data_IF_807480966957
#
_entry.id   IF_807480966957
#
_cell.length_a   1.000
_cell.length_b   1.000
_cell.length_c   1.000
_cell.angle_alpha   90.00
_cell.angle_beta   90.00
_cell.angle_gamma   90.00
#
_symmetry.space_group_name_H-M   'P 1'
#
loop_
_entity.id
_entity.type
_entity.pdbx_description
1 polymer ?
#
# COMPACT_ATOMS: atom_id res chain seq x y z
N UNK A 1 -21.60 5.31 -16.44
CA UNK A 1 -21.54 3.93 -16.05
C UNK A 1 -20.60 3.51 -15.29
N UNK A 2 -20.10 2.56 -13.98
CA UNK A 2 -19.59 2.21 -13.09
C UNK A 2 -19.14 0.82 -13.78
N UNK A 3 -17.57 1.12 -13.59
CA UNK A 3 -17.18 -0.29 -14.19
C UNK A 3 -17.06 -1.58 -13.05
N UNK A 4 -16.65 -2.77 -13.72
CA UNK A 4 -16.69 -4.16 -12.38
C UNK A 4 -15.56 -4.19 -12.02
N UNK A 5 -15.29 -4.45 -11.21
CA UNK A 5 -13.95 -4.93 -10.57
C UNK A 5 -13.30 -5.57 -11.40
N UNK A 6 -13.43 -6.54 -12.76
CA UNK A 6 -12.97 -7.25 -13.63
C UNK A 6 -12.59 -6.42 -14.54
N UNK A 7 -13.21 -5.34 -15.34
CA UNK A 7 -12.80 -4.14 -16.31
C UNK A 7 -11.31 -3.40 -15.12
N UNK A 8 -11.80 -3.09 -13.91
CA UNK A 8 -10.48 -2.18 -13.62
C UNK A 8 -9.53 -3.02 -13.12
N UNK A 9 -9.66 -4.40 -12.59
CA UNK A 9 -8.37 -5.47 -12.90
C UNK A 9 -7.28 -5.31 -14.00
N UNK A 10 -8.24 -5.83 -15.17
CA UNK A 10 -8.11 -5.61 -16.60
C UNK A 10 -7.55 -4.67 -17.24
N UNK A 11 -7.30 -3.45 -16.66
CA UNK A 11 -7.16 -1.98 -17.56
C UNK A 11 -6.02 -1.89 -16.47
N UNK A 12 -5.58 -2.02 -15.25
CA UNK A 12 -4.74 -1.70 -13.95
C UNK A 12 -3.29 -2.37 -14.34
N UNK A 13 -3.28 -3.52 -15.49
CA UNK A 13 -2.67 -4.32 -15.69
C UNK A 13 -1.12 -3.77 -16.43
N UNK A 14 -0.03 -3.75 -15.87
CA UNK A 14 1.65 -3.35 -16.15
C UNK A 14 1.22 -1.50 -15.85
N UNK A 15 0.27 -0.64 -15.15
CA UNK A 15 0.08 0.33 -15.11
C UNK A 15 -0.06 0.88 -13.73
N UNK A 16 -0.96 -0.01 -12.73
CA UNK A 16 -0.87 0.46 -11.17
C UNK A 16 -0.62 -0.92 -10.78
N UNK A 17 -0.48 -0.49 -9.13
CA UNK A 17 -0.96 -1.77 -7.79
C UNK A 17 -2.29 -1.65 -7.58
N UNK A 18 -2.97 -2.19 -7.09
CA UNK A 18 -3.98 -1.60 -6.74
C UNK A 18 -4.25 -2.19 -5.19
N UNK A 19 -4.74 -1.18 -4.12
CA UNK A 19 -4.87 -1.85 -2.95
C UNK A 19 -6.90 -1.73 -2.99
N UNK A 20 -7.16 -2.88 -2.82
CA UNK A 20 -8.29 -2.92 -3.16
C UNK A 20 -9.08 -3.09 -1.69
N UNK A 21 -9.96 -1.70 -1.40
CA UNK A 21 -11.11 -1.82 -0.28
C UNK A 21 -12.16 -2.21 -0.08
N UNK A 22 -11.95 -3.66 0.57
CA UNK A 22 -13.06 -4.22 0.50
C UNK A 22 -14.62 -3.75 1.61
N UNK A 23 -15.67 -3.45 1.34
CA UNK A 23 -16.45 -3.20 1.66
C UNK A 23 -17.38 -4.06 3.13
N UNK A 24 -17.60 -3.56 3.94
CA UNK A 24 -18.42 -4.32 5.00
C UNK A 24 -19.63 -4.71 4.35
N UNK A 25 -19.51 -6.13 4.76
CA UNK A 25 -20.67 -7.00 3.96
C UNK A 25 -20.25 -7.93 2.76
N UNK A 26 -19.00 -7.47 1.86
CA UNK A 26 -18.76 -7.78 0.77
C UNK A 26 -17.89 -9.64 1.40
N UNK A 27 -18.08 -10.62 0.75
CA UNK A 27 -17.26 -11.62 1.23
C UNK A 27 -15.83 -11.33 0.67
N UNK A 28 -14.40 -11.68 1.27
CA UNK A 28 -13.63 -11.56 1.09
C UNK A 28 -12.98 -12.46 -0.11
N UNK A 29 -13.73 -13.90 -0.33
CA UNK A 29 -13.41 -14.64 -1.33
C UNK A 29 -13.99 -14.10 -2.46
N UNK A 30 -14.89 -13.49 -2.62
CA UNK A 30 -15.71 -12.79 -4.06
C UNK A 30 -14.24 -11.76 -4.85
N UNK A 31 -13.48 -10.98 -4.05
CA UNK A 31 -12.55 -10.01 -4.53
C UNK A 31 -11.23 -10.66 -4.64
N UNK A 32 -10.99 -12.26 -4.13
CA UNK A 32 -10.16 -13.36 -4.20
C UNK A 32 -10.19 -13.92 -5.84
N UNK A 33 -11.59 -14.18 -5.61
CA UNK A 33 -11.76 -14.63 -7.00
C UNK A 33 -11.43 -13.93 -8.61
N UNK A 34 -12.06 -12.87 -7.80
CA UNK A 34 -12.22 -11.39 -9.02
C UNK A 34 -10.58 -11.03 -9.61
N UNK A 35 -9.77 -11.32 -8.29
CA UNK A 35 -7.85 -10.84 -8.91
C UNK A 35 -7.32 -12.03 -9.34
N UNK A 36 -7.88 -13.63 -8.86
CA UNK A 36 -7.75 -14.86 -9.68
C UNK A 36 -7.68 -14.59 -11.06
N UNK A 37 -9.16 -14.87 -11.59
CA UNK A 37 -9.85 -14.54 -12.88
C UNK A 37 -9.12 -13.83 -13.64
N UNK A 38 -8.39 -12.62 -13.09
CA UNK A 38 -7.81 -11.42 -14.08
C UNK A 38 -6.44 -11.90 -13.90
N UNK A 39 -6.11 -12.85 -13.35
CA UNK A 39 -4.67 -12.80 -13.12
C UNK A 39 -3.47 -11.48 -12.39
N UNK A 40 -4.36 -11.43 -11.64
CA UNK A 40 -3.56 -10.08 -10.83
C UNK A 40 -3.06 -10.05 -9.61
N UNK A 41 -2.67 -11.02 -8.91
CA UNK A 41 -1.99 -11.65 -7.96
C UNK A 41 -0.88 -10.84 -7.77
N UNK A 42 -0.06 -10.05 -8.99
CA UNK A 42 1.00 -9.53 -9.06
C UNK A 42 0.59 -8.11 -8.76
N UNK A 43 0.05 -7.50 -8.87
CA UNK A 43 -0.40 -5.84 -8.19
C UNK A 43 -1.76 -5.93 -7.89
N UNK A 44 -2.22 -6.88 -6.99
CA UNK A 44 -3.65 -6.20 -6.41
C UNK A 44 -3.26 -6.56 -4.39
N UNK A 45 -3.34 -5.59 -3.83
CA UNK A 45 -3.04 -5.69 -2.52
C UNK A 45 -4.66 -5.62 -1.96
N UNK A 46 -4.80 -6.40 -0.55
CA UNK A 46 -5.84 -6.47 -0.09
C UNK A 46 -6.03 -5.99 1.11
N UNK A 47 -7.01 -4.87 1.05
CA UNK A 47 -6.92 -4.08 2.76
C UNK A 47 -7.81 -4.88 3.74
N UNK A 48 -7.27 -4.63 4.63
CA UNK A 48 -7.43 -5.19 6.04
C UNK A 48 -7.84 -4.19 7.01
N UNK A 49 -8.64 -4.11 8.00
CA UNK A 49 -8.87 -3.27 8.76
C UNK A 49 -8.42 -3.40 10.16
N UNK A 50 -8.36 -5.06 10.04
CA UNK A 50 -8.53 -5.86 11.78
C UNK A 50 -7.34 -6.81 11.52
N UNK A 51 -7.06 -7.48 12.65
CA UNK A 51 -6.19 -9.01 12.56
C UNK A 51 -7.12 -9.93 12.17
N UNK A 52 -8.35 -9.72 12.50
CA UNK A 52 -9.08 -11.51 12.07
C UNK A 52 -8.96 -11.31 10.57
N UNK A 53 -9.55 -9.88 9.58
CA UNK A 53 -9.70 -10.08 8.30
C UNK A 53 -8.30 -10.38 7.71
N UNK A 54 -7.20 -10.13 8.07
CA UNK A 54 -5.73 -10.56 7.90
C UNK A 54 -5.61 -11.76 7.97
N UNK A 55 -5.97 -12.26 8.91
CA UNK A 55 -6.14 -14.09 9.24
C UNK A 55 -6.50 -14.52 8.27
N UNK A 56 -8.02 -13.89 7.98
CA UNK A 56 -8.39 -15.20 7.02
C UNK A 56 -8.32 -14.82 5.18
N UNK A 57 -8.01 -13.60 5.51
CA UNK A 57 -6.65 -13.22 3.85
C UNK A 57 -6.24 -14.20 3.86
N UNK A 58 -4.98 -14.27 4.69
CA UNK A 58 -4.05 -14.84 4.48
C UNK A 58 -4.33 -17.00 4.32
N UNK A 59 -5.63 -17.04 5.29
CA UNK A 59 -5.77 -18.21 5.00
C UNK A 59 -6.30 -18.86 3.49
N UNK A 60 -7.34 -17.59 3.02
CA UNK A 60 -7.87 -18.02 1.20
C UNK A 60 -6.64 -18.07 0.52
N UNK A 61 -6.05 -17.39 1.11
CA UNK A 61 -5.45 -16.53 -0.17
C UNK A 61 -3.66 -16.39 -0.05
N UNK A 62 -2.77 -17.11 0.74
CA UNK A 62 -1.19 -17.32 1.26
C UNK A 62 -0.55 -16.22 0.35
N UNK A 63 -0.49 -16.36 -0.56
CA UNK A 63 0.19 -15.87 -2.21
C UNK A 63 -0.15 -14.32 -2.10
N UNK A 64 -1.09 -13.62 -2.03
CA UNK A 64 -1.71 -12.31 -2.15
C UNK A 64 -1.27 -11.38 -0.80
N UNK A 65 -1.01 -10.07 -1.14
CA UNK A 65 0.04 -9.21 -0.56
C UNK A 65 -1.44 -8.57 0.19
N UNK A 66 -0.93 -8.41 1.69
CA UNK A 66 -2.49 -8.21 2.44
C UNK A 66 -1.70 -6.11 2.95
N UNK A 67 -2.58 -5.20 2.80
CA UNK A 67 -2.21 -4.40 3.88
C UNK A 67 -2.77 -4.35 5.10
N UNK A 68 -1.92 -4.65 5.63
CA UNK A 68 -2.57 -4.26 7.63
C UNK A 68 -2.07 -3.44 8.76
N UNK A 69 -2.84 -2.87 8.97
CA UNK A 69 -2.17 -1.74 10.74
C UNK A 69 -1.24 -2.16 11.52
N UNK A 70 -0.08 -1.77 11.06
CA UNK A 70 1.06 -2.36 11.96
C UNK A 70 2.22 -0.74 11.99
N UNK A 71 2.16 -0.60 13.36
CA UNK A 71 2.69 0.87 14.06
C UNK A 71 4.12 -0.11 14.58
N UNK A 72 4.73 -1.20 14.12
CA UNK A 72 5.83 -1.69 14.74
C UNK A 72 5.68 -3.15 15.26
N UNK A 73 7.00 -3.14 15.80
CA UNK A 73 6.98 -4.76 16.16
C UNK A 73 6.31 -5.79 16.47
N UNK A 74 5.21 -5.30 17.78
CA UNK A 74 3.95 -5.97 18.25
C UNK A 74 3.43 -6.83 17.39
N UNK A 75 2.85 -5.00 16.59
CA UNK A 75 2.17 -5.61 15.60
C UNK A 75 2.49 -6.67 14.53
N UNK A 76 3.41 -6.31 13.99
CA UNK A 76 3.86 -7.33 13.23
C UNK A 76 3.98 -8.39 14.13
N UNK A 77 4.58 -9.18 14.91
CA UNK A 77 4.64 -10.60 15.89
C UNK A 77 3.31 -11.11 16.07
N UNK A 78 2.15 -10.13 16.13
CA UNK A 78 0.64 -10.42 16.32
C UNK A 78 0.00 -11.11 15.16
N UNK A 79 0.63 -9.85 13.89
CA UNK A 79 -0.20 -10.76 12.62
C UNK A 79 0.43 -12.11 12.02
N UNK A 80 2.22 -12.29 12.55
CA UNK A 80 2.64 -13.54 11.74
C UNK A 80 1.84 -14.96 13.07
N UNK A 81 1.95 -14.32 14.38
CA UNK A 81 1.00 -15.05 15.06
C UNK A 81 -0.57 -15.71 14.89
N UNK A 82 -1.25 -14.95 13.96
CA UNK A 82 -2.08 -15.32 13.22
C UNK A 82 -2.15 -15.57 11.86
N UNK A 83 -0.80 -16.49 11.16
CA UNK A 83 -0.67 -16.73 10.15
C UNK A 83 -0.34 -15.60 9.02
N UNK A 84 -0.23 -14.22 8.95
CA UNK A 84 0.42 -13.58 8.26
C UNK A 84 1.39 -13.34 7.99
N UNK A 85 2.03 -13.86 6.79
CA UNK A 85 3.55 -13.92 6.48
C UNK A 85 4.14 -12.64 6.29
N UNK A 86 5.21 -12.36 7.08
CA UNK A 86 5.80 -10.79 7.05
C UNK A 86 6.27 -10.35 5.72
N UNK A 87 6.44 -11.20 4.51
CA UNK A 87 6.69 -11.07 3.19
C UNK A 87 5.49 -10.85 2.15
N UNK A 88 4.35 -11.29 2.91
CA UNK A 88 3.18 -11.00 2.44
C UNK A 88 2.42 -9.62 2.98
N UNK A 89 3.14 -9.16 3.82
CA UNK A 89 2.62 -7.90 4.53
C UNK A 89 2.96 -6.13 4.09
N UNK A 90 1.88 -5.69 3.80
CA UNK A 90 2.28 -4.37 3.55
C UNK A 90 2.07 -3.20 5.17
N UNK A 91 2.84 -2.61 5.62
CA UNK A 91 1.91 -2.25 7.22
C UNK A 91 1.86 -0.83 6.71
N UNK A 92 0.42 -0.29 7.13
CA UNK A 92 -0.33 1.05 7.22
C UNK A 92 0.13 1.23 8.52
N UNK A 93 0.88 2.30 8.50
CA UNK A 93 1.23 2.96 9.87
C UNK A 93 1.26 4.03 10.14
N UNK A 94 -0.37 4.39 9.69
CA UNK A 94 -0.81 5.43 10.14
C UNK A 94 -1.08 6.84 9.67
N UNK A 95 -2.19 7.56 10.04
CA UNK A 95 -1.97 8.85 9.65
C UNK A 95 -1.60 10.12 9.94
N UNK A 96 -0.18 9.68 10.98
CA UNK A 96 0.72 10.57 11.49
C UNK A 96 2.02 9.73 10.80
N UNK A 97 2.79 10.88 10.51
CA UNK A 97 4.51 10.18 10.14
C UNK A 97 4.76 9.73 11.71
N UNK A 98 5.30 7.82 11.60
CA UNK A 98 5.91 7.60 12.84
C UNK A 98 7.38 8.09 13.18
N UNK A 99 7.80 7.32 13.90
CA UNK A 99 9.02 7.55 14.39
C UNK A 99 10.00 6.94 13.27
N UNK A 100 11.49 7.08 12.82
CA UNK A 100 12.00 6.56 12.21
C UNK A 100 12.76 5.13 12.38
N UNK A 101 12.89 4.98 14.04
CA UNK A 101 12.87 3.47 14.20
C UNK A 101 11.50 1.92 13.72
N UNK A 102 10.54 2.90 13.59
CA UNK A 102 9.34 1.93 13.30
C UNK A 102 9.86 1.46 11.35
N UNK A 103 10.02 2.76 10.68
CA UNK A 103 10.28 2.39 9.58
C UNK A 103 11.97 1.62 8.83
N UNK A 104 12.58 1.77 9.79
CA UNK A 104 14.17 1.03 10.39
C UNK A 104 13.69 -0.74 10.47
N UNK A 105 12.68 -0.88 11.37
CA UNK A 105 12.56 -2.38 11.59
C UNK A 105 11.57 -2.57 10.83
N UNK A 106 10.62 -2.11 10.24
CA UNK A 106 9.48 -2.72 9.10
C UNK A 106 10.49 -3.14 7.82
N UNK A 107 11.24 -2.47 7.39
CA UNK A 107 12.00 -2.60 6.46
C UNK A 107 12.87 -3.13 6.68
N UNK A 108 13.80 -3.73 8.19
CA UNK A 108 14.56 -5.00 8.11
C UNK A 108 13.63 -6.51 8.10
N UNK A 109 12.39 -6.10 8.47
CA UNK A 109 11.45 -7.35 8.04
C UNK A 109 10.86 -7.65 6.15
N UNK A 110 11.48 -6.78 5.67
CA UNK A 110 11.29 -6.83 3.89
C UNK A 110 9.89 -6.19 4.01
N UNK A 111 9.23 -5.33 5.00
CA UNK A 111 7.45 -5.06 4.95
C UNK A 111 8.08 -3.41 4.22
N UNK A 112 6.77 -3.27 3.12
CA UNK A 112 6.73 -1.79 2.70
C UNK A 112 5.58 -0.96 3.51
N UNK A 113 5.81 0.32 3.55
CA UNK A 113 4.82 0.97 4.77
C UNK A 113 4.15 1.58 3.82
N UNK A 114 2.75 2.03 4.14
CA UNK A 114 1.86 3.11 3.49
C UNK A 114 1.62 4.06 4.74
N UNK A 115 1.70 5.06 4.36
CA UNK A 115 1.54 6.59 5.33
C UNK A 115 0.41 7.05 4.71
N UNK A 116 -0.65 7.14 5.70
CA UNK A 116 -1.86 7.66 4.95
C UNK A 116 -1.53 9.71 5.09
N UNK A 117 -1.36 9.92 3.82
CA UNK A 117 -1.35 11.33 4.21
C UNK A 117 -2.30 12.68 4.45
N UNK A 118 -3.58 12.25 4.15
CA UNK A 118 -5.15 12.62 4.01
C UNK A 118 -5.49 13.32 5.17
N UNK A 119 -5.70 14.32 5.06
CA UNK A 119 -6.03 15.44 6.55
C UNK A 119 -4.65 15.95 6.14
N UNK A 120 -4.23 16.00 8.08
CA UNK A 120 -2.84 17.33 8.32
C UNK A 120 -2.10 17.36 7.26
N UNK A 121 -1.19 15.52 7.43
CA UNK A 121 -0.16 15.87 6.30
C UNK A 121 -0.70 16.67 5.04
N UNK A 122 -1.17 16.34 4.37
CA UNK A 122 -1.81 17.39 2.71
C UNK A 122 -2.08 18.84 3.09
N UNK A 123 -3.10 18.66 4.04
CA UNK A 123 -3.16 20.37 4.59
C UNK A 123 -1.28 21.17 4.81
N UNK A 124 -0.72 20.20 6.11
CA UNK A 124 0.49 20.76 5.64
C UNK A 124 1.34 21.11 4.41
N UNK A 125 1.26 20.45 3.79
CA UNK A 125 1.73 19.90 1.98
C UNK A 125 1.51 21.07 1.85
N UNK A 126 -0.07 21.31 1.45
CA UNK A 126 -0.17 22.15 0.46
C UNK A 126 -0.02 24.01 1.38
N UNK A 127 -0.01 23.75 2.62
CA UNK A 127 0.33 25.31 3.42
C UNK A 127 2.22 25.78 3.01
N UNK A 128 2.92 24.75 3.51
CA UNK A 128 4.41 25.13 3.47
C UNK A 128 5.35 24.07 1.89
N UNK A 129 4.45 23.83 1.45
CA UNK A 129 5.36 23.11 -0.13
C UNK A 129 5.06 21.50 -0.26
N UNK A 130 4.69 20.92 -0.93
CA UNK A 130 4.76 19.53 -2.01
C UNK A 130 6.04 19.20 -1.50
N UNK A 131 7.21 19.51 -0.96
CA UNK A 131 8.30 19.13 -1.16
C UNK A 131 8.56 18.32 0.28
N UNK A 132 7.34 18.11 1.24
CA UNK A 132 7.31 17.22 2.46
C UNK A 132 6.43 16.00 1.91
N UNK A 133 5.89 15.73 0.60
CA UNK A 133 6.15 14.29 0.18
C UNK A 133 7.60 13.71 -0.51
N UNK A 134 8.49 14.27 -0.81
CA UNK A 134 9.41 13.92 -0.70
C UNK A 134 10.43 13.28 0.35
N UNK A 135 10.19 14.49 1.35
CA UNK A 135 11.26 13.99 3.01
C UNK A 135 10.22 12.53 3.76
N UNK A 136 9.13 12.54 2.96
CA UNK A 136 8.19 11.61 4.06
C UNK A 136 8.78 9.60 3.58
N UNK A 137 8.68 9.97 1.93
CA UNK A 137 9.49 8.95 1.08
C UNK A 137 11.12 8.45 1.58
N UNK A 138 11.65 9.63 1.90
CA UNK A 138 13.26 9.61 2.14
C UNK A 138 13.52 9.10 3.30
N UNK A 139 12.16 9.44 4.95
CA UNK A 139 12.42 8.67 5.82
C UNK A 139 11.85 7.52 5.90
N UNK A 140 11.39 7.08 4.70
CA UNK A 140 11.05 5.32 4.73
C UNK A 140 9.83 5.34 4.29
N UNK A 141 8.89 5.81 4.16
CA UNK A 141 7.29 5.45 3.62
C UNK A 141 7.71 4.99 1.92
N UNK A 142 6.97 3.90 1.53
CA UNK A 142 7.01 4.04 0.49
C UNK A 142 6.09 3.64 -0.50
N UNK A 143 4.61 3.89 0.35
CA UNK A 143 3.61 4.19 -0.48
C UNK A 143 2.78 5.50 0.61
N UNK A 144 2.29 6.10 -0.47
CA UNK A 144 1.65 7.47 0.15
C UNK A 144 0.21 7.57 -0.03
N UNK A 145 -0.95 7.44 0.77
CA UNK A 145 -2.23 7.50 0.60
C UNK A 145 -2.54 8.95 0.85
N UNK A 146 -3.11 9.47 0.06
CA UNK A 146 -3.17 11.33 -0.11
C UNK A 146 -4.47 11.57 -1.16
N UNK A 147 -4.98 12.40 -0.40
CA UNK A 147 -5.67 13.28 -1.48
C UNK A 147 -5.06 14.16 -2.65
N UNK A 148 -4.09 14.53 -2.31
CA UNK A 148 -3.14 15.38 -3.52
C UNK A 148 -2.36 14.51 -4.14
N UNK A 149 -3.08 13.10 -4.65
CA UNK A 149 -2.21 12.81 -5.65
C UNK A 149 -1.33 13.05 -6.93
N UNK A 150 -1.66 13.84 -6.95
CA UNK A 150 -0.93 14.90 -8.37
C UNK A 150 0.39 15.41 -7.69
N UNK A 151 0.20 16.22 -6.98
CA UNK A 151 1.38 16.89 -6.26
C UNK A 151 2.26 15.70 -5.34
N UNK A 152 1.83 14.70 -4.56
CA UNK A 152 2.89 13.15 -4.18
C UNK A 152 3.45 13.01 -5.01
N UNK A 153 2.49 12.43 -6.25
CA UNK A 153 2.72 11.79 -7.83
C UNK A 153 4.42 12.66 -7.80
N UNK A 154 4.12 13.84 -7.97
CA UNK A 154 5.06 15.11 -8.55
C UNK A 154 6.78 14.97 -8.16
N UNK A 155 6.26 14.62 -6.65
CA UNK A 155 7.37 14.40 -5.73
C UNK A 155 7.87 13.08 -5.84
N UNK A 156 6.99 11.76 -5.54
CA UNK A 156 7.65 10.50 -6.01
C UNK A 156 8.00 10.43 -7.22
N UNK A 157 8.10 10.97 -8.22
CA UNK A 157 8.87 10.76 -9.50
C UNK A 157 9.94 11.17 -9.23
N UNK A 158 10.04 12.41 -8.72
CA UNK A 158 11.35 13.35 -9.00
C UNK A 158 12.02 12.69 -7.52
N UNK A 159 12.02 12.01 -6.73
CA UNK A 159 12.49 11.08 -5.78
C UNK A 159 13.15 9.96 -6.59
N UNK A 160 12.29 9.12 -7.39
CA UNK A 160 12.52 7.67 -8.38
C UNK A 160 13.81 8.35 -9.37
N UNK A 161 13.55 9.18 -9.53
CA UNK A 161 14.96 9.63 -10.94
C UNK A 161 16.16 9.95 -10.22
N UNK A 162 16.16 11.11 -8.93
CA UNK A 162 17.34 11.07 -7.97
C UNK A 162 17.88 10.04 -7.67
N UNK A 163 17.21 9.17 -7.16
CA UNK A 163 17.66 7.95 -6.69
C UNK A 163 17.98 7.04 -7.77
N UNK A 164 17.49 7.08 -8.81
CA UNK A 164 17.62 6.12 -10.28
C UNK A 164 17.18 4.81 -10.16
N UNK A 165 15.63 4.93 -9.51
CA UNK A 165 14.94 3.57 -9.30
C UNK A 165 14.00 3.35 -10.57
N UNK A 166 13.78 1.93 -10.25
CA UNK A 166 13.07 1.41 -11.69
C UNK A 166 12.50 0.43 -11.02
N UNK A 167 11.28 0.64 -11.72
CA UNK A 167 9.78 -0.40 -11.33
C UNK A 167 9.88 -1.65 -12.15
N UNK A 168 9.80 -2.86 -11.51
CA UNK A 168 9.62 -4.04 -12.70
C UNK A 168 8.37 -4.11 -13.23
N UNK A 169 7.36 -3.31 -12.12
CA UNK A 169 5.39 -3.67 -12.29
C UNK A 169 5.21 -2.82 -13.69
N UNK A 170 5.37 -1.41 -13.63
CA UNK A 170 5.25 -0.24 -13.86
C UNK A 170 6.23 0.34 -14.83
N UNK A 171 5.23 0.73 -16.02
CA UNK A 171 6.48 1.30 -16.98
C UNK A 171 5.61 3.02 -16.94
N UNK A 172 7.13 3.65 -16.53
CA UNK A 172 6.39 5.16 -16.18
C UNK A 172 7.07 6.01 -17.71
N UNK A 173 5.98 5.91 -18.90
CA UNK A 173 5.99 6.86 -19.87
C UNK A 173 6.57 8.18 -19.55
N UNK A 174 7.91 8.73 -19.67
CA UNK A 174 8.33 10.14 -19.38
C UNK A 174 7.21 10.58 -20.58
N UNK A 175 6.52 11.98 -19.99
CA UNK A 175 5.83 12.95 -20.63
C UNK A 175 6.89 13.57 -21.63
#
# INVERSE_FOLDING_TARGET
KIETLDQVLKWGKGKVIYNLDVKKGVPMQMIIDAVRRNKAEAYSVIITYNANQAAEVAKLAPDLMISVSAGGKEDVERMENLGVKADKMIAFVGTSEPRLEVYQYLHSRKIACILGTMGNIDKSAAAKGDVLYYKLIENGANILSSDRHIEAGIQLTKYADDKKLKSKHIKIKKM
#
